data_IF_177095156769
#
_entry.id   IF_177095156769
#
_cell.length_a   1.000
_cell.length_b   1.000
_cell.length_c   1.000
_cell.angle_alpha   90.00
_cell.angle_beta   90.00
_cell.angle_gamma   90.00
#
_symmetry.space_group_name_H-M   'P 1'
#
loop_
_entity.id
_entity.type
_entity.pdbx_description
1 polymer ?
#
# COMPACT_ATOMS: atom_id res chain seq x y z
N UNK A 1 11.96 4.27 -12.76
CA UNK A 1 10.89 3.42 -13.16
C UNK A 1 10.55 2.04 -13.44
N UNK A 2 11.52 1.10 -14.31
CA UNK A 2 11.21 -0.26 -14.25
C UNK A 2 11.94 -0.83 -12.90
N UNK A 3 12.72 -0.71 -12.34
CA UNK A 3 13.21 -1.32 -11.02
C UNK A 3 12.11 -1.13 -9.63
N UNK A 4 11.20 -0.58 -9.58
CA UNK A 4 10.53 0.00 -8.81
C UNK A 4 8.96 -0.61 -9.46
N UNK A 5 8.81 -0.87 -10.62
CA UNK A 5 7.84 -1.22 -11.22
C UNK A 5 8.25 -3.14 -10.81
N UNK A 6 8.85 -3.03 -11.31
CA UNK A 6 8.93 -4.68 -10.95
C UNK A 6 8.77 -5.22 -9.76
N UNK A 7 10.18 -4.53 -8.78
CA UNK A 7 10.02 -4.58 -7.09
C UNK A 7 8.21 -4.95 -6.75
N UNK A 8 7.30 -3.89 -7.31
CA UNK A 8 5.78 -3.74 -6.71
C UNK A 8 5.33 -4.70 -7.63
N UNK A 9 5.41 -5.43 -8.60
CA UNK A 9 4.71 -6.19 -9.09
C UNK A 9 5.14 -7.54 -8.51
N UNK A 10 6.34 -7.55 -7.96
CA UNK A 10 6.70 -8.92 -7.37
C UNK A 10 6.01 -9.01 -6.06
N UNK A 11 6.16 -7.73 -5.45
CA UNK A 11 5.81 -7.99 -4.01
C UNK A 11 4.09 -7.92 -3.80
N UNK A 12 3.28 -7.50 -4.96
CA UNK A 12 2.21 -7.98 -5.34
C UNK A 12 1.30 -8.96 -5.15
N UNK A 13 2.58 -9.70 -6.35
CA UNK A 13 2.00 -11.27 -6.75
C UNK A 13 2.37 -12.06 -5.48
N UNK A 14 3.79 -11.60 -4.68
CA UNK A 14 4.24 -12.71 -3.29
C UNK A 14 2.63 -12.39 -2.47
N UNK A 15 2.19 -11.54 -2.29
CA UNK A 15 0.82 -10.83 -1.09
C UNK A 15 -0.70 -11.37 -2.24
N UNK A 16 -0.05 -11.62 -3.51
CA UNK A 16 -1.89 -12.07 -3.96
C UNK A 16 -1.40 -13.33 -3.93
N UNK A 17 -0.58 -13.54 -3.78
CA UNK A 17 -0.31 -16.23 -3.81
C UNK A 17 -0.63 -16.11 -2.53
N UNK A 18 0.07 -15.07 -1.05
CA UNK A 18 -0.42 -16.02 0.22
C UNK A 18 -1.61 -15.66 0.47
N UNK A 19 -2.57 -14.71 -0.03
CA UNK A 19 -3.80 -14.48 0.48
C UNK A 19 -4.77 -15.49 -0.69
N UNK A 20 -4.33 -16.18 -1.70
CA UNK A 20 -4.96 -17.18 -2.39
C UNK A 20 -4.98 -18.06 -1.73
N UNK A 21 -3.41 -19.00 -0.83
CA UNK A 21 -2.99 -19.88 -0.52
C UNK A 21 -3.43 -20.03 1.08
N UNK A 22 -4.15 -18.70 1.47
CA UNK A 22 -4.78 -18.62 3.02
C UNK A 22 -5.93 -18.66 2.73
N UNK A 23 -6.56 -18.38 1.50
CA UNK A 23 -7.81 -18.34 1.04
C UNK A 23 -8.72 -19.95 0.50
N UNK A 24 -7.71 -20.26 -0.30
CA UNK A 24 -7.59 -21.98 -0.43
C UNK A 24 -7.69 -23.10 1.23
N UNK A 25 -7.38 -22.86 1.95
CA UNK A 25 -6.86 -23.56 3.06
C UNK A 25 -7.66 -23.44 4.02
N UNK A 26 -8.31 -21.79 3.86
CA UNK A 26 -9.20 -21.72 5.75
C UNK A 26 -10.20 -20.85 5.13
N UNK A 27 -10.80 -20.83 3.94
CA UNK A 27 -12.14 -20.10 3.35
C UNK A 27 -12.09 -18.54 3.61
N UNK A 28 -13.50 -18.55 3.63
CA UNK A 28 -14.13 -17.37 3.67
C UNK A 28 -14.39 -16.98 5.83
N UNK A 29 -13.80 -17.85 6.31
CA UNK A 29 -13.56 -17.88 8.11
C UNK A 29 -12.43 -16.99 8.35
N UNK A 30 -10.89 -17.09 7.42
CA UNK A 30 -10.33 -16.10 8.33
C UNK A 30 -10.10 -14.84 6.96
N UNK A 31 -10.21 -15.49 5.35
CA UNK A 31 -10.21 -14.32 4.59
C UNK A 31 -11.41 -14.50 4.32
N UNK A 32 -11.94 -12.39 4.50
CA UNK A 32 -13.20 -12.17 4.48
C UNK A 32 -13.39 -11.99 2.44
N UNK A 33 -14.76 -12.14 1.88
CA UNK A 33 -14.68 -12.44 0.89
C UNK A 33 -14.23 -10.72 0.32
N UNK A 34 -14.24 -9.94 0.81
CA UNK A 34 -13.98 -8.47 0.83
C UNK A 34 -12.42 -8.25 0.56
N UNK A 35 -11.77 -8.93 0.73
CA UNK A 35 -10.27 -8.84 1.10
C UNK A 35 -9.16 -8.93 -0.07
N UNK A 36 -10.14 -9.47 -1.43
CA UNK A 36 -9.34 -9.20 -2.43
C UNK A 36 -9.77 -7.55 -2.99
N UNK A 37 -10.53 -7.25 -2.92
CA UNK A 37 -11.37 -5.59 -3.36
C UNK A 37 -9.84 -4.59 -2.35
N UNK A 38 -10.24 -4.85 -1.58
CA UNK A 38 -9.11 -4.44 -0.05
C UNK A 38 -7.67 -4.26 -1.11
N UNK A 39 -7.18 -5.64 -1.40
CA UNK A 39 -5.92 -5.38 -1.87
C UNK A 39 -5.55 -4.89 -3.75
N UNK A 40 -6.88 -5.01 -3.81
CA UNK A 40 -6.75 -4.12 -5.18
C UNK A 40 -6.85 -2.91 -4.87
N UNK A 41 -7.65 -2.10 -4.13
CA UNK A 41 -7.38 -0.92 -3.55
C UNK A 41 -6.26 -0.71 -3.47
N UNK A 42 -5.80 -1.11 -2.46
CA UNK A 42 -4.38 -0.45 -2.06
C UNK A 42 -2.86 -0.91 -2.76
N UNK A 43 -3.26 -1.71 -3.92
CA UNK A 43 -2.33 -1.59 -5.13
C UNK A 43 -2.76 -0.55 -5.95
N UNK A 44 -3.90 -0.61 -6.62
CA UNK A 44 -3.78 1.04 -7.62
C UNK A 44 -3.84 2.68 -6.73
N UNK A 45 -3.51 2.39 -5.47
CA UNK A 45 -3.43 3.54 -4.46
C UNK A 45 -2.06 3.71 -4.34
N UNK A 46 -1.14 2.30 -4.04
CA UNK A 46 0.33 2.43 -4.24
C UNK A 46 1.15 2.98 -5.87
N UNK A 47 0.11 2.43 -6.14
CA UNK A 47 0.90 2.48 -8.14
C UNK A 47 0.44 3.88 -8.29
N UNK A 48 -0.61 4.85 -7.98
CA UNK A 48 -1.05 6.18 -8.32
C UNK A 48 -0.44 6.95 -7.75
N UNK A 49 -0.26 6.94 -6.59
CA UNK A 49 0.44 7.51 -5.30
C UNK A 49 2.24 7.43 -5.68
N UNK A 50 2.94 6.73 -6.07
CA UNK A 50 3.82 6.67 -6.62
C UNK A 50 4.22 7.23 -7.84
N UNK A 51 3.09 7.46 -8.86
CA UNK A 51 3.02 8.05 -9.80
C UNK A 51 2.82 9.68 -9.99
N UNK A 52 2.40 10.22 -8.77
CA UNK A 52 1.94 11.21 -8.30
C UNK A 52 3.37 11.76 -7.77
N UNK A 53 4.06 11.04 -6.82
CA UNK A 53 4.60 11.65 -6.66
C UNK A 53 6.51 11.11 -6.89
N UNK A 54 6.32 10.67 -8.26
CA UNK A 54 7.37 10.63 -8.85
C UNK A 54 7.27 12.16 -10.10
N UNK A 55 6.12 12.16 -10.67
CA UNK A 55 6.23 13.40 -11.42
C UNK A 55 6.19 14.68 -10.85
N UNK A 56 5.77 15.13 -9.01
CA UNK A 56 6.07 15.97 -8.54
C UNK A 56 7.52 16.58 -8.25
N UNK A 57 8.75 15.29 -7.97
CA UNK A 57 9.65 15.29 -7.85
C UNK A 57 10.76 15.43 -8.93
N UNK A 58 10.07 14.85 -9.85
CA UNK A 58 10.74 15.38 -11.01
C UNK A 58 10.33 16.72 -11.70
N UNK A 59 9.30 17.26 -11.68
CA UNK A 59 8.93 18.95 -11.45
C UNK A 59 10.28 19.69 -10.73
N UNK A 60 10.07 19.63 -9.78
CA UNK A 60 10.90 19.98 -8.76
C UNK A 60 10.99 19.06 -7.45
N UNK A 61 12.54 19.07 -7.37
CA UNK A 61 13.31 18.29 -6.26
C UNK A 61 12.71 18.40 -4.41
N UNK A 62 11.98 19.53 -4.37
CA UNK A 62 12.24 19.84 -3.25
C UNK A 62 10.94 19.78 -2.69
N UNK A 63 9.76 19.21 -3.75
CA UNK A 63 8.36 19.10 -3.48
C UNK A 63 8.39 17.45 -2.75
N UNK A 64 9.62 16.90 -2.72
CA UNK A 64 9.36 15.63 -2.36
C UNK A 64 8.62 15.19 -1.02
N UNK A 65 9.12 16.26 -0.25
CA UNK A 65 8.49 16.24 1.25
C UNK A 65 7.05 16.20 1.13
N UNK A 66 6.36 17.29 0.72
CA UNK A 66 5.55 17.85 0.50
C UNK A 66 4.44 16.73 -0.20
N UNK A 67 5.06 16.14 -1.84
CA UNK A 67 4.66 14.77 -2.17
C UNK A 67 4.39 13.72 -1.21
N UNK A 68 5.32 13.59 -0.30
CA UNK A 68 5.28 11.94 0.42
C UNK A 68 4.27 11.81 1.82
N UNK A 69 4.65 13.12 2.13
CA UNK A 69 3.03 13.16 3.41
C UNK A 69 1.97 13.79 2.81
N UNK A 70 1.60 14.52 1.60
CA UNK A 70 0.79 14.39 0.71
C UNK A 70 0.16 12.61 0.45
N UNK A 71 0.86 11.98 -0.09
CA UNK A 71 0.05 10.46 0.07
C UNK A 71 0.35 9.78 1.07
N UNK A 72 0.62 10.15 2.29
CA UNK A 72 0.47 9.31 3.21
C UNK A 72 -1.35 9.95 3.93
N UNK A 73 -1.17 11.21 3.94
CA UNK A 73 -2.45 11.84 4.68
C UNK A 73 -3.84 11.37 3.02
N UNK A 74 -3.29 11.87 2.14
CA UNK A 74 -4.46 10.48 1.38
C UNK A 74 -4.88 9.11 0.99
N UNK A 75 -3.81 8.45 1.84
CA UNK A 75 -4.05 6.75 1.60
C UNK A 75 -4.68 6.82 2.94
N UNK A 76 -4.44 7.48 4.30
CA UNK A 76 -4.67 7.73 5.44
C UNK A 76 -6.53 7.64 5.15
N UNK A 77 -7.04 9.41 4.61
CA UNK A 77 -8.16 9.37 3.87
C UNK A 77 -9.02 8.65 3.32
N UNK A 78 -8.34 7.95 2.15
CA UNK A 78 -9.03 6.90 1.43
C UNK A 78 -9.27 5.56 2.01
N UNK A 79 -7.97 5.33 2.95
CA UNK A 79 -8.16 4.26 3.69
C UNK A 79 -9.42 4.49 4.40
N UNK A 80 -9.84 5.26 5.53
CA UNK A 80 -10.74 5.20 6.24
C UNK A 80 -12.58 5.44 5.85
N UNK A 81 -12.17 5.92 4.22
CA UNK A 81 -13.71 5.63 3.41
C UNK A 81 -14.00 4.57 2.85
N UNK A 82 -13.41 3.44 2.97
CA UNK A 82 -12.86 2.54 2.32
C UNK A 82 -13.82 1.92 3.51
N UNK A 83 -13.13 1.44 4.85
CA UNK A 83 -13.76 1.06 5.98
C UNK A 83 -14.93 1.45 6.42
N UNK A 84 -15.55 2.38 6.14
CA UNK A 84 -17.01 3.52 6.44
C UNK A 84 -17.39 3.10 5.52
N UNK A 85 -17.53 2.58 4.19
CA UNK A 85 -18.01 1.92 2.75
C UNK A 85 -19.13 0.68 3.14
N UNK A 86 -17.63 -0.33 3.62
CA UNK A 86 -17.67 -1.28 4.34
C UNK A 86 -18.73 -1.43 5.31
N UNK A 87 -18.59 -0.65 6.26
CA UNK A 87 -19.61 -0.25 7.28
C UNK A 87 -20.72 0.01 6.93
N UNK A 88 -21.17 0.51 6.18
CA UNK A 88 -22.28 1.27 5.68
C UNK A 88 -22.86 0.40 4.33
N UNK A 89 -22.27 -0.47 4.48
CA UNK A 89 -22.86 -1.49 2.81
C UNK A 89 -23.56 -2.93 3.71
N UNK A 90 -23.33 -2.59 4.98
CA UNK A 90 -24.21 -4.03 6.06
C UNK A 90 -22.66 -4.77 6.50
N UNK A 91 -21.55 -4.12 6.03
CA UNK A 91 -20.54 -5.15 7.38
C UNK A 91 -20.28 -4.82 8.71
N UNK A 92 -21.12 -4.17 9.10
CA UNK A 92 -22.02 -3.73 10.44
C UNK A 92 -22.44 -4.74 11.33
N UNK A 93 -22.91 -5.78 10.00
CA UNK A 93 -23.65 -7.22 10.68
C UNK A 93 -23.60 -7.82 10.70
N UNK A 94 -22.04 -8.56 10.32
CA UNK A 94 -21.16 -9.33 9.92
C UNK A 94 -21.14 -10.18 11.12
N UNK A 95 -21.27 -9.40 12.54
CA UNK A 95 -20.78 -10.43 13.31
C UNK A 95 -18.75 -10.78 14.05
N UNK A 96 -18.82 -11.81 13.55
CA UNK A 96 -17.41 -12.65 13.60
C UNK A 96 -16.96 -12.03 12.20
N UNK A 97 -17.32 -12.28 10.98
CA UNK A 97 -16.49 -11.55 9.93
C UNK A 97 -15.89 -10.67 9.63
N UNK A 98 -16.42 -9.59 10.39
CA UNK A 98 -15.94 -8.14 10.90
C UNK A 98 -14.75 -8.13 11.31
N UNK A 99 -14.17 -9.13 11.91
CA UNK A 99 -12.82 -9.26 12.57
C UNK A 99 -11.71 -9.91 11.76
N UNK A 100 -12.05 -10.49 10.75
CA UNK A 100 -11.77 -11.16 10.37
C UNK A 100 -11.35 -9.55 8.41
N UNK A 101 -12.43 -9.34 8.35
CA UNK A 101 -11.91 -8.02 7.27
C UNK A 101 -10.88 -6.82 7.70
N UNK A 102 -11.31 -6.31 9.77
CA UNK A 102 -10.08 -5.42 10.05
C UNK A 102 -9.24 -5.86 9.82
N UNK A 103 -9.01 -7.38 10.25
CA UNK A 103 -7.32 -7.94 10.41
C UNK A 103 -6.35 -7.70 9.12
N UNK A 104 -7.42 -8.65 8.18
CA UNK A 104 -7.33 -8.61 6.39
C UNK A 104 -6.83 -6.75 6.21
N UNK A 105 -7.51 -5.59 6.46
CA UNK A 105 -7.58 -4.82 6.26
C UNK A 105 -6.21 -3.87 6.75
N UNK A 106 -6.11 -4.20 8.43
CA UNK A 106 -4.81 -3.38 8.86
C UNK A 106 -3.75 -4.33 8.24
N UNK A 107 -3.26 -5.80 8.25
CA UNK A 107 -2.32 -6.41 7.06
C UNK A 107 -2.13 -5.90 6.04
N UNK A 108 -2.76 -5.92 4.95
CA UNK A 108 -2.62 -5.07 3.91
C UNK A 108 -2.14 -3.41 3.83
N UNK A 109 -3.32 -2.74 4.69
CA UNK A 109 -2.57 -1.16 4.76
C UNK A 109 -1.38 -1.03 5.18
N UNK A 110 -0.70 -2.01 6.03
CA UNK A 110 1.44 -2.01 6.90
C UNK A 110 1.69 -2.40 5.83
N UNK A 111 1.29 -3.66 4.80
CA UNK A 111 2.63 -4.18 3.93
C UNK A 111 2.26 -3.29 3.08
N UNK A 112 1.03 -2.63 2.19
CA UNK A 112 1.32 -1.64 1.02
C UNK A 112 2.03 -0.15 1.85
N UNK A 113 1.62 0.64 2.97
CA UNK A 113 2.42 1.53 3.79
C UNK A 113 4.01 1.23 3.71
N UNK A 114 4.19 0.13 4.42
CA UNK A 114 6.05 -0.02 4.65
C UNK A 114 6.49 -0.78 3.02
N UNK A 115 6.08 -1.15 1.91
CA UNK A 115 6.59 -1.14 1.13
C UNK A 115 6.67 0.86 0.37
N UNK A 116 6.01 1.21 0.81
CA UNK A 116 5.70 2.52 -0.30
C UNK A 116 7.28 3.73 0.58
N UNK A 117 7.62 3.12 2.10
CA UNK A 117 8.27 3.73 3.08
C UNK A 117 9.34 3.13 2.47
N UNK A 118 9.66 2.24 1.98
CA UNK A 118 11.01 1.34 1.86
C UNK A 118 11.39 1.24 0.35
N UNK A 119 10.11 1.63 -0.77
CA UNK A 119 10.48 2.19 -1.86
C UNK A 119 11.30 3.66 -2.11
N UNK A 120 10.40 4.78 -1.36
CA UNK A 120 10.90 5.92 -1.09
C UNK A 120 12.26 5.98 -0.50
N UNK A 121 12.69 5.11 0.69
CA UNK A 121 13.65 5.37 1.16
C UNK A 121 14.77 4.88 0.43
N UNK A 122 14.89 3.76 -0.86
CA UNK A 122 15.68 2.97 -1.48
C UNK A 122 15.80 3.69 -2.89
N UNK A 123 14.96 4.93 -3.07
CA UNK A 123 15.44 5.78 -3.69
C UNK A 123 15.81 7.33 -3.44
N UNK A 124 16.16 7.42 -2.09
CA UNK A 124 16.40 8.73 -1.56
C UNK A 124 18.19 8.11 -1.22
N UNK A 125 18.63 6.48 -1.00
CA UNK A 125 19.66 5.84 -1.04
C UNK A 125 20.89 6.75 -1.62
N UNK A 126 20.38 6.89 -3.32
CA UNK A 126 21.54 7.74 -3.65
C UNK A 126 21.91 9.35 -3.52
N UNK A 127 21.39 9.91 -2.94
CA UNK A 127 21.39 11.34 -2.59
C UNK A 127 22.01 11.41 -0.99
N UNK A 128 21.89 10.38 -0.08
CA UNK A 128 22.36 10.67 0.80
C UNK A 128 24.54 10.03 1.18
N UNK A 129 25.11 9.69 0.22
CA UNK A 129 26.69 9.81 -0.28
C UNK A 129 27.35 11.23 -0.34
N UNK A 130 27.31 11.71 1.63
CA UNK A 130 28.33 12.92 1.17
C UNK A 130 29.64 12.40 1.34
N UNK A 131 30.56 13.14 0.75
CA UNK A 131 32.29 12.69 0.92
C UNK A 131 32.55 11.38 0.07
N UNK A 132 32.76 10.93 -1.05
CA UNK A 132 33.75 10.49 -1.12
C UNK A 132 34.78 11.35 -1.50
N UNK A 133 36.09 11.61 -0.85
CA UNK A 133 37.11 12.49 -0.71
C UNK A 133 37.53 12.75 -2.31
N UNK A 134 37.70 14.33 -2.40
CA UNK A 134 38.71 15.37 -3.07
C UNK A 134 40.18 14.49 -2.34
N UNK A 135 41.13 14.02 -2.23
CA UNK A 135 42.05 13.77 -2.49
C UNK A 135 42.88 13.57 -3.70
#
# INVERSE_FOLDING_TARGET
MKAFLRSYLIFCLLIGFVLYALYSQFGSRIIHPFTPYTFGFFAILTFVTYRITAKLVQANPDNFLVAYFGTMVVRLLLSLVLVLVYLFKGGGKEGDARWAFLGSFFILYFLFAGFEVWAVLSNLRPFSKPGETTK
#
